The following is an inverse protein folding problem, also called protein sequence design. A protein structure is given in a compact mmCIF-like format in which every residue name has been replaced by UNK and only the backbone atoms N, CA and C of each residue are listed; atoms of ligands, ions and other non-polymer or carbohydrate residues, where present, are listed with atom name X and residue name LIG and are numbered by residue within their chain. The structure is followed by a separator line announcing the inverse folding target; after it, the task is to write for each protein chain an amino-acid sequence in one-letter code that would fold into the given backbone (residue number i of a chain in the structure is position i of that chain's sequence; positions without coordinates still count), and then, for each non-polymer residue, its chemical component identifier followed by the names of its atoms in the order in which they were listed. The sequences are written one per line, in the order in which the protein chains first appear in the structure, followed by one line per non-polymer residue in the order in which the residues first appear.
data_IF_920502048986
#
_entry.id   IF_920502048986
#
_cell.length_a   1.000
_cell.length_b   1.000
_cell.length_c   1.000
_cell.angle_alpha   90.00
_cell.angle_beta   90.00
_cell.angle_gamma   90.00
#
_symmetry.space_group_name_H-M   'P 1'
#
loop_
_entity.id
_entity.type
_entity.pdbx_description
1 polymer ?
#
# COMPACT_ATOMS: atom_id res chain seq x y z
N UNK A 1 15.25 17.95 -7.29
CA UNK A 1 14.46 16.60 -7.19
C UNK A 1 14.39 15.83 -6.39
N UNK A 2 13.06 15.22 -5.67
CA UNK A 2 12.91 14.24 -5.12
C UNK A 2 11.95 13.03 -5.73
N UNK A 3 12.72 12.36 -5.15
CA UNK A 3 12.04 10.55 -5.52
C UNK A 3 11.42 9.89 -5.05
N UNK A 4 10.17 9.62 -5.75
CA UNK A 4 8.91 8.46 -4.51
C UNK A 4 8.90 7.35 -5.10
N UNK A 5 8.92 6.06 -4.26
CA UNK A 5 8.97 4.71 -4.98
C UNK A 5 7.77 3.83 -3.77
N UNK A 6 6.48 3.48 -4.52
CA UNK A 6 6.09 2.14 -4.29
C UNK A 6 7.14 1.34 -4.03
N UNK A 7 6.41 0.24 -3.52
CA UNK A 7 8.03 -1.07 -3.45
C UNK A 7 7.11 -1.95 -3.90
N UNK A 8 5.93 -2.43 -3.84
CA UNK A 8 5.08 -3.85 -4.49
C UNK A 8 5.16 -3.83 -5.91
N UNK A 9 5.61 -4.54 -6.82
CA UNK A 9 5.11 -4.02 -8.09
C UNK A 9 5.97 -3.05 -8.86
N UNK A 10 6.85 -1.97 -7.98
CA UNK A 10 7.43 -1.08 -8.49
C UNK A 10 8.98 -1.05 -8.11
N UNK A 11 9.18 -1.66 -7.16
CA UNK A 11 11.00 -1.65 -6.80
C UNK A 11 11.06 -3.66 -6.95
N UNK A 12 9.97 -4.30 -6.65
CA UNK A 12 9.88 -5.36 -5.89
C UNK A 12 8.56 -6.21 -7.20
N UNK A 13 8.55 -7.65 -7.13
CA UNK A 13 7.54 -8.57 -7.28
C UNK A 13 6.91 -8.18 -6.53
N UNK A 14 5.52 -8.34 -6.74
CA UNK A 14 4.62 -8.34 -5.54
C UNK A 14 4.46 -9.23 -4.50
N UNK A 15 4.86 -8.80 -3.36
CA UNK A 15 5.62 -9.54 -2.09
C UNK A 15 7.00 -10.07 -2.03
N UNK A 16 7.32 -10.44 -2.98
CA UNK A 16 8.79 -10.89 -3.61
C UNK A 16 9.86 -9.53 -2.83
N UNK A 17 11.03 -10.38 -3.06
CA UNK A 17 12.33 -9.56 -2.92
C UNK A 17 12.49 -8.78 -3.97
N UNK A 18 13.70 -7.67 -3.67
CA UNK A 18 14.03 -7.09 -5.06
C UNK A 18 15.29 -7.97 -5.76
N UNK A 19 15.51 -7.59 -7.42
CA UNK A 19 16.18 -8.22 -7.90
C UNK A 19 17.28 -8.17 -7.74
N UNK A 20 18.37 -9.06 -7.27
CA UNK A 20 19.82 -8.72 -7.24
C UNK A 20 20.32 -8.14 -8.25
N UNK A 21 20.20 -7.46 -9.27
CA UNK A 21 21.05 -6.39 -10.23
C UNK A 21 20.37 -5.42 -9.85
N UNK A 22 18.92 -5.24 -9.92
CA UNK A 22 18.14 -4.34 -9.40
C UNK A 22 18.69 -3.18 -8.28
N UNK A 23 18.87 -4.37 -7.47
CA UNK A 23 19.56 -4.35 -5.86
C UNK A 23 20.41 -2.93 -6.14
N UNK A 24 21.76 -3.52 -6.52
CA UNK A 24 22.75 -2.74 -6.37
C UNK A 24 22.50 -1.44 -7.38
N UNK A 25 21.51 -1.29 -8.96
CA UNK A 25 21.27 -0.31 -9.08
C UNK A 25 20.73 1.07 -8.11
N UNK A 26 19.63 0.11 -8.05
CA UNK A 26 18.81 0.86 -7.10
C UNK A 26 19.54 1.71 -5.86
N UNK A 27 20.24 1.28 -5.59
CA UNK A 27 21.31 1.45 -4.11
C UNK A 27 22.23 2.72 -4.22
N UNK A 28 22.76 2.44 -5.67
CA UNK A 28 23.96 3.66 -6.13
C UNK A 28 22.82 4.72 -6.93
N UNK A 29 21.80 4.91 -7.02
CA UNK A 29 20.30 5.67 -7.00
C UNK A 29 20.49 6.37 -6.09
N UNK A 30 19.79 5.33 -5.24
CA UNK A 30 19.39 6.11 -3.86
C UNK A 30 20.71 6.99 -2.78
N UNK A 31 22.01 6.35 -3.09
CA UNK A 31 23.20 7.21 -2.37
C UNK A 31 23.63 8.71 -2.86
N UNK A 32 22.57 8.72 -4.36
CA UNK A 32 22.90 10.18 -5.04
C UNK A 32 21.84 10.48 -5.39
N UNK A 33 21.02 9.87 -5.14
CA UNK A 33 19.40 11.33 -5.16
C UNK A 33 18.77 11.09 -4.08
N UNK A 34 17.91 12.20 -3.58
CA UNK A 34 16.74 12.22 -2.63
C UNK A 34 16.25 11.27 -2.75
N UNK A 35 16.06 9.97 -2.25
CA UNK A 35 15.09 8.43 -2.57
C UNK A 35 14.00 8.84 -1.43
N UNK A 36 12.45 8.33 -1.44
CA UNK A 36 11.63 8.57 -0.66
C UNK A 36 10.13 7.12 -0.96
N UNK A 37 10.63 6.47 -0.11
CA UNK A 37 9.53 5.25 -0.12
C UNK A 37 8.39 5.14 0.45
N UNK A 38 7.54 4.99 -0.46
CA UNK A 38 5.44 4.81 0.12
C UNK A 38 4.89 3.61 0.29
N UNK A 39 4.89 2.40 0.92
CA UNK A 39 4.52 1.38 0.86
C UNK A 39 3.25 0.88 1.68
N UNK A 40 2.06 -0.05 1.42
CA UNK A 40 0.95 -0.02 2.18
C UNK A 40 1.97 -1.50 3.59
N UNK A 41 2.94 -1.80 2.81
CA UNK A 41 3.75 -3.07 4.13
C UNK A 41 4.61 -2.23 5.66
N UNK A 42 4.78 -3.02 6.42
CA UNK A 42 5.08 -2.39 7.44
C UNK A 42 6.67 -2.54 7.22
N UNK A 43 7.37 -1.61 8.14
CA UNK A 43 8.76 -1.82 8.56
C UNK A 43 9.73 -3.01 8.17
N UNK A 44 9.27 -3.99 8.90
CA UNK A 44 9.90 -5.49 8.68
C UNK A 44 9.64 -6.26 7.50
N UNK A 45 8.44 -6.18 6.95
CA UNK A 45 7.98 -6.50 5.07
C UNK A 45 9.34 -5.61 4.45
N UNK A 46 9.18 -4.27 4.39
CA UNK A 46 9.80 -3.50 3.69
C UNK A 46 11.48 -4.10 3.43
N UNK A 47 12.04 -3.96 4.93
CA UNK A 47 13.01 -4.49 5.03
C UNK A 47 13.36 -5.81 4.23
N UNK A 48 12.65 -6.66 4.66
CA UNK A 48 12.32 -8.03 4.03
C UNK A 48 12.62 -8.17 2.29
N UNK A 49 11.96 -7.23 2.02
CA UNK A 49 11.65 -6.63 0.29
C UNK A 49 13.29 -6.05 -0.17
N UNK A 50 13.50 -5.42 0.33
CA UNK A 50 14.18 -4.46 -0.81
C UNK A 50 15.69 -3.90 0.74
N UNK A 51 16.04 -5.16 1.53
CA UNK A 51 17.13 -5.15 2.31
C UNK A 51 17.48 -4.05 2.97
N UNK A 52 17.91 -3.70 3.89
CA UNK A 52 18.28 -2.84 5.16
C UNK A 52 19.02 -1.82 4.91
N UNK A 53 19.88 -2.00 3.58
CA UNK A 53 20.80 -0.95 3.03
C UNK A 53 20.07 -0.09 2.72
N UNK A 54 19.47 -0.33 1.61
CA UNK A 54 18.25 0.57 0.88
C UNK A 54 17.43 1.30 1.79
N UNK A 55 17.05 0.79 2.56
CA UNK A 55 15.66 1.12 3.49
C UNK A 55 16.66 2.14 4.45
N UNK A 56 17.70 2.26 5.14
CA UNK A 56 18.51 2.91 5.73
C UNK A 56 19.32 4.13 4.88
N UNK A 57 19.23 3.98 3.33
CA UNK A 57 19.92 5.11 2.48
C UNK A 57 18.83 5.77 2.21
N UNK A 58 17.68 5.87 1.97
CA UNK A 58 16.34 6.29 1.69
C UNK A 58 15.83 7.15 2.52
N UNK A 59 16.08 8.72 2.30
CA UNK A 59 15.68 10.15 3.30
C UNK A 59 14.34 9.67 3.94
N UNK A 60 13.36 9.33 3.73
CA UNK A 60 12.69 8.59 4.32
C UNK A 60 11.73 7.31 4.06
N UNK A 61 10.83 6.71 5.21
CA UNK A 61 10.23 5.46 4.05
C UNK A 61 9.20 5.62 5.35
N UNK A 62 7.94 5.57 4.44
CA UNK A 62 6.40 5.86 4.79
C UNK A 62 5.99 4.73 4.59
N UNK A 63 6.28 3.74 5.59
CA UNK A 63 5.36 2.18 6.37
C UNK A 63 4.17 2.55 6.25
N UNK A 64 3.02 1.30 5.84
CA UNK A 64 1.98 1.55 6.00
C UNK A 64 1.07 3.13 5.54
N UNK A 65 1.44 2.72 4.56
CA UNK A 65 0.60 3.99 3.81
C UNK A 65 0.57 5.31 4.40
N UNK A 66 2.08 6.08 5.12
CA UNK A 66 2.64 7.06 5.89
C UNK A 66 2.32 7.02 7.08
N UNK A 67 1.52 5.37 7.57
CA UNK A 67 1.07 5.75 8.98
C UNK A 67 2.17 5.33 10.20
N UNK A 68 3.27 4.77 9.90
CA UNK A 68 4.82 4.69 10.23
C UNK A 68 5.79 4.90 9.39
N UNK A 69 6.13 6.26 9.90
CA UNK A 69 7.67 6.69 9.08
C UNK A 69 9.15 6.54 9.85
N UNK A 70 10.16 6.28 8.88
CA UNK A 70 11.19 6.12 9.08
C UNK A 70 12.19 6.84 8.79
N UNK A 71 13.19 7.58 9.08
CA UNK A 71 14.28 7.72 8.72
C UNK A 71 15.55 6.75 9.46
N UNK A 72 16.25 5.95 8.58
CA UNK A 72 16.76 4.66 8.96
C UNK A 72 16.05 4.23 9.84
N UNK A 73 16.97 3.99 11.30
CA UNK A 73 16.23 3.15 12.55
C UNK A 73 15.60 4.17 13.51
N UNK A 74 15.54 5.43 13.08
CA UNK A 74 14.18 6.48 13.73
C UNK A 74 13.37 6.47 13.63
N UNK A 75 12.14 6.22 14.46
CA UNK A 75 10.69 6.20 14.25
C UNK A 75 10.31 7.31 13.98
N UNK A 76 10.08 8.58 13.06
CA UNK A 76 9.37 9.93 13.06
C UNK A 76 8.05 10.52 13.54
N UNK A 77 7.28 8.51 13.09
CA UNK A 77 6.01 9.18 13.26
C UNK A 77 5.16 8.00 13.44
N UNK A 78 4.35 7.55 14.10
CA UNK A 78 3.39 6.52 14.36
C UNK A 78 2.16 6.62 14.19
N UNK A 79 0.87 6.12 13.80
CA UNK A 79 -0.38 6.35 13.84
C UNK A 79 -0.73 4.93 14.78
N UNK A 80 -1.43 5.30 15.79
CA UNK A 80 -2.05 4.73 17.05
C UNK A 80 -3.39 4.57 17.00
N UNK A 81 -3.84 4.80 15.66
CA UNK A 81 -4.82 4.53 15.59
C UNK A 81 -5.95 3.36 15.36
N UNK A 82 -7.02 2.68 15.72
CA UNK A 82 -7.23 1.40 15.95
C UNK A 82 -8.35 1.53 15.41
N UNK A 83 -9.65 0.26 15.02
CA UNK A 83 -10.63 0.85 14.02
C UNK A 83 -11.61 0.76 15.25
N UNK A 84 -13.28 1.75 15.34
CA UNK A 84 -13.77 1.54 16.03
C UNK A 84 -14.58 0.73 16.79
N UNK A 85 -15.14 0.10 17.63
CA UNK A 85 -15.58 -1.14 17.80
C UNK A 85 -17.12 -1.05 16.83
N UNK A 86 -17.59 0.19 16.81
CA UNK A 86 -19.25 -0.12 16.04
C UNK A 86 -18.58 -0.31 14.47
N UNK A 87 -17.25 0.13 13.92
CA UNK A 87 -16.90 -0.09 12.66
C UNK A 87 -16.50 -1.57 12.36
N UNK A 88 -16.19 -2.23 13.44
CA UNK A 88 -15.98 -3.79 13.36
C UNK A 88 -17.37 -4.40 13.83
N UNK A 89 -17.97 -4.03 14.66
CA UNK A 89 -19.28 -5.08 14.79
C UNK A 89 -20.21 -4.81 13.19
N UNK A 90 -20.10 -3.44 12.81
CA UNK A 90 -20.63 -3.86 11.21
C UNK A 90 -20.22 -4.49 10.68
N UNK A 91 -18.74 -4.60 10.30
CA UNK A 91 -17.91 -5.29 9.34
C UNK A 91 -17.98 -6.77 9.50
N UNK A 92 -18.62 -7.72 10.94
CA UNK A 92 -18.93 -8.96 11.56
C UNK A 92 -19.82 -9.23 11.00
N UNK A 93 -21.29 -8.10 10.99
CA UNK A 93 -22.55 -8.10 10.24
C UNK A 93 -21.62 -8.72 8.77
N UNK A 94 -21.50 -8.11 8.14
CA UNK A 94 -21.01 -8.41 6.73
C UNK A 94 -20.62 -9.25 6.14
N UNK A 95 -19.52 -9.80 7.21
CA UNK A 95 -18.70 -11.14 7.21
C UNK A 95 -20.08 -12.48 7.08
N UNK A 96 -20.99 -12.57 8.47
CA UNK A 96 -21.91 -13.23 8.12
C UNK A 96 -22.50 -13.51 7.46
N UNK A 97 -22.80 -11.89 6.40
CA UNK A 97 -24.16 -11.94 5.49
C UNK A 97 -23.42 -12.37 4.22
N UNK A 98 -22.35 -12.46 4.24
CA UNK A 98 -21.48 -13.18 3.03
C UNK A 98 -22.27 -14.21 2.27
N UNK A 99 -22.31 -14.39 1.11
CA UNK A 99 -22.65 -15.47 0.55
C UNK A 99 -21.00 -16.77 0.21
N UNK A 100 -19.90 -16.36 -0.03
CA UNK A 100 -19.07 -17.14 0.16
C UNK A 100 -18.65 -18.31 1.21
N UNK A 101 -18.63 -19.47 0.97
CA UNK A 101 -18.52 -20.03 1.79
C UNK A 101 -17.61 -20.46 2.80
N UNK A 102 -16.07 -20.16 2.11
CA UNK A 102 -14.78 -20.47 3.27
C UNK A 102 -14.96 -19.53 4.29
N UNK A 103 -14.20 -19.64 5.67
CA UNK A 103 -13.66 -18.70 6.14
C UNK A 103 -12.65 -19.34 6.81
N UNK A 104 -11.46 -18.54 6.85
CA UNK A 104 -10.12 -19.44 7.05
C UNK A 104 -9.39 -18.38 8.18
N UNK A 105 -9.43 -18.63 9.83
CA UNK A 105 -8.67 -18.01 11.04
C UNK A 105 -9.44 -16.73 11.22
N UNK A 106 -8.38 -15.68 11.58
CA UNK A 106 -8.55 -14.08 11.34
C UNK A 106 -9.30 -13.54 10.61
N UNK A 107 -10.27 -12.67 10.15
CA UNK A 107 -10.77 -12.00 9.43
C UNK A 107 -10.72 -10.19 9.72
N UNK A 108 -9.71 -9.95 10.70
CA UNK A 108 -9.60 -8.77 10.66
C UNK A 108 -8.03 -8.76 11.55
N UNK A 109 -6.92 -7.80 10.51
CA UNK A 109 -5.54 -7.70 10.29
C UNK A 109 -5.41 -6.47 11.35
N UNK A 110 -4.78 -5.68 12.58
CA UNK A 110 -4.24 -4.65 12.96
C UNK A 110 -3.33 -4.15 12.27
N UNK A 111 -2.82 -3.37 11.29
CA UNK A 111 -1.88 -3.05 10.82
C UNK A 111 -1.29 -1.50 11.49
N UNK A 112 -0.09 -0.53 11.91
CA UNK A 112 -0.40 0.82 12.01
C UNK A 112 -1.24 1.59 10.77
N UNK A 113 -1.87 2.19 11.85
CA UNK A 113 -2.75 3.48 11.30
C UNK A 113 -4.60 2.95 10.54
N UNK A 114 -4.07 1.32 10.60
CA UNK A 114 -4.91 0.51 9.72
C UNK A 114 -5.80 -0.50 10.03
N UNK A 115 -6.72 -0.94 9.55
CA UNK A 115 -7.21 -2.55 9.72
C UNK A 115 -7.43 -3.15 8.57
N UNK A 116 -7.06 -3.91 8.06
CA UNK A 116 -7.27 -4.93 6.85
C UNK A 116 -8.16 -6.21 7.02
N UNK A 117 -9.77 -5.78 6.64
CA UNK A 117 -10.36 -6.89 6.76
C UNK A 117 -10.77 -8.17 5.52
N UNK A 118 -11.45 -9.10 5.56
CA UNK A 118 -11.33 -10.51 4.73
C UNK A 118 -12.16 -11.42 5.25
N UNK A 119 -12.91 -11.35 4.28
CA UNK A 119 -14.00 -12.34 4.32
C UNK A 119 -13.60 -13.87 4.29
N UNK A 120 -12.69 -14.30 3.39
CA UNK A 120 -11.95 -15.26 3.24
C UNK A 120 -11.21 -15.20 4.23
N UNK A 121 -10.56 -14.61 5.09
CA UNK A 121 -9.85 -14.52 5.90
C UNK A 121 -8.26 -14.84 5.73
N UNK A 122 -7.33 -14.46 7.02
CA UNK A 122 -6.15 -14.08 6.45
C UNK A 122 -5.52 -15.43 6.68
N UNK A 123 -5.97 -16.36 7.13
CA UNK A 123 -5.61 -17.81 6.90
C UNK A 123 -5.15 -18.93 5.91
N UNK A 124 -6.45 -17.92 4.29
CA UNK A 124 -6.32 -18.60 3.38
C UNK A 124 -5.28 -18.93 2.54
N UNK A 125 -5.05 -20.30 1.73
CA UNK A 125 -4.15 -20.88 1.08
C UNK A 125 -3.89 -19.99 -0.26
N UNK A 126 -3.27 -19.86 -1.19
CA UNK A 126 -3.12 -19.78 -2.71
C UNK A 126 -4.68 -19.92 -3.16
N UNK A 127 -4.78 -21.26 -2.81
CA UNK A 127 -5.93 -22.11 -4.17
C UNK A 127 -7.27 -20.93 -3.61
N UNK A 128 -7.15 -21.23 -2.32
CA UNK A 128 -8.58 -20.37 -1.31
C UNK A 128 -8.43 -19.02 -2.04
N UNK A 129 -7.64 -18.30 -2.25
CA UNK A 129 -7.21 -17.00 -1.85
C UNK A 129 -7.62 -16.52 -3.98
N UNK A 130 -7.33 -17.21 -4.53
CA UNK A 130 -7.71 -17.15 -6.29
C UNK A 130 -8.84 -18.00 -5.90
N UNK A 131 -10.29 -18.31 -5.10
CA UNK A 131 -10.73 -18.68 -5.66
C UNK A 131 -11.63 -17.30 -5.33
N UNK A 132 -11.50 -16.83 -3.84
CA UNK A 132 -12.30 -15.72 -3.63
C UNK A 132 -12.13 -14.57 -4.62
N UNK A 133 -11.06 -14.60 -5.27
CA UNK A 133 -10.69 -13.71 -6.12
C UNK A 133 -11.50 -13.70 -7.28
N UNK A 134 -11.69 -14.90 -7.47
CA UNK A 134 -12.68 -14.97 -8.55
C UNK A 134 -13.93 -14.50 -8.69
N UNK A 135 -14.61 -15.21 -7.20
CA UNK A 135 -16.27 -14.98 -7.08
C UNK A 135 -15.93 -13.31 -6.39
N UNK A 136 -15.21 -13.03 -6.41
CA UNK A 136 -15.22 -11.17 -6.39
C UNK A 136 -15.12 -10.99 -7.37
N UNK A 137 -14.88 -10.95 -8.18
CA UNK A 137 -14.33 -10.33 -9.49
C UNK A 137 -16.15 -10.51 -10.46
N UNK A 138 -16.84 -11.38 -10.05
CA UNK A 138 -17.84 -11.34 -10.18
C UNK A 138 -19.19 -11.03 -9.36
N UNK A 139 -19.00 -11.07 -8.36
CA UNK A 139 -20.59 -10.51 -7.11
C UNK A 139 -19.95 -9.08 -7.06
N UNK A 140 -18.62 -8.81 -6.70
CA UNK A 140 -18.19 -7.38 -6.34
C UNK A 140 -18.39 -7.07 -5.06
N UNK A 141 -18.31 -8.27 -4.12
CA UNK A 141 -18.05 -8.56 -2.52
C UNK A 141 -17.67 -7.29 -1.97
N UNK A 142 -16.60 -7.21 -2.63
CA UNK A 142 -15.79 -6.21 -1.77
C UNK A 142 -16.16 -4.82 -1.63
N UNK A 143 -16.13 -5.11 -3.29
CA UNK A 143 -16.72 -3.23 -3.41
C UNK A 143 -17.92 -2.93 -3.03
N UNK A 144 -19.18 -3.34 -3.08
CA UNK A 144 -19.99 -3.23 -2.36
C UNK A 144 -20.15 -3.24 -0.61
N UNK A 145 -19.25 -3.98 -0.27
CA UNK A 145 -18.87 -3.65 1.37
C UNK A 145 -18.18 -2.00 1.47
N UNK A 146 -17.23 -2.18 0.96
CA UNK A 146 -16.36 -0.82 0.77
C UNK A 146 -17.39 0.22 0.32
N UNK A 147 -18.24 0.72 -0.27
CA UNK A 147 -19.25 1.73 -0.48
C UNK A 147 -19.70 1.90 0.34
N UNK A 148 -20.87 0.70 1.01
CA UNK A 148 -21.83 0.76 2.30
C UNK A 148 -20.82 1.67 3.13
N UNK A 149 -19.94 0.78 3.93
CA UNK A 149 -18.75 1.09 5.03
C UNK A 149 -18.61 2.80 4.85
N UNK A 150 -18.14 3.09 3.48
CA UNK A 150 -18.02 4.44 3.56
C UNK A 150 -19.06 5.56 3.44
N UNK A 151 -20.31 5.05 2.94
CA UNK A 151 -21.58 5.94 3.44
C UNK A 151 -21.87 5.38 4.92
N UNK A 152 -21.69 4.24 5.55
CA UNK A 152 -21.92 4.34 7.40
C UNK A 152 -21.10 5.22 7.75
N UNK A 153 -19.76 5.28 7.62
CA UNK A 153 -18.88 6.11 8.23
C UNK A 153 -18.06 6.81 7.60
N UNK A 154 -18.53 7.97 7.82
CA UNK A 154 -18.12 9.40 6.59
C UNK A 154 -16.78 9.48 7.33
N UNK A 155 -16.06 9.79 8.70
CA UNK A 155 -15.04 9.79 9.02
C UNK A 155 -13.33 8.64 8.51
N UNK A 156 -14.15 7.48 8.43
CA UNK A 156 -13.13 6.32 7.87
C UNK A 156 -13.27 6.06 5.96
N UNK A 157 -12.60 5.28 6.19
CA UNK A 157 -12.42 4.95 4.85
C UNK A 157 -12.09 3.71 4.81
N UNK A 158 -12.88 2.63 3.48
CA UNK A 158 -12.43 1.66 3.08
C UNK A 158 -12.14 1.32 1.55
N UNK A 159 -11.04 0.68 1.43
CA UNK A 159 -10.87 1.20 0.02
C UNK A 159 -10.33 -0.86 0.07
N UNK A 160 -10.73 -1.58 -1.30
CA UNK A 160 -10.19 -2.74 -1.62
C UNK A 160 -8.88 -2.80 -2.16
N UNK A 161 -8.54 -3.61 -1.28
CA UNK A 161 -6.78 -3.46 -0.96
C UNK A 161 -6.39 -5.35 -1.23
N UNK A 162 -5.88 -5.41 -2.31
CA UNK A 162 -5.06 -6.89 -2.87
C UNK A 162 -6.08 -7.63 -3.25
N UNK A 163 -6.16 -8.76 -3.35
CA UNK A 163 -6.53 -10.26 -3.56
C UNK A 163 -7.83 -10.33 -2.96
N UNK A 164 -7.67 -9.68 -1.49
CA UNK A 164 -9.06 -10.56 -0.72
C UNK A 164 -8.86 -9.77 0.37
N UNK A 165 -8.62 -8.55 0.48
CA UNK A 165 -9.07 -7.92 1.45
C UNK A 165 -9.45 -6.08 1.25
N UNK A 166 -10.17 -5.99 2.17
CA UNK A 166 -10.31 -4.30 2.29
C UNK A 166 -9.46 -3.46 3.34
N UNK A 167 -9.00 -2.74 3.11
CA UNK A 167 -8.34 -1.96 3.85
C UNK A 167 -8.76 -0.45 4.34
N UNK A 168 -9.25 -0.40 5.49
CA UNK A 168 -9.75 0.06 6.60
C UNK A 168 -9.05 1.20 7.48
N UNK A 169 -9.42 2.26 7.46
CA UNK A 169 -8.38 3.61 7.96
C UNK A 169 -9.32 5.02 8.29
N UNK A 170 -8.76 5.85 8.66
CA UNK A 170 -9.46 7.07 9.19
C UNK A 170 -9.07 7.80 7.22
N UNK A 171 -10.27 8.66 7.38
CA UNK A 171 -10.25 9.44 5.96
C UNK A 171 -9.40 9.78 5.65
N UNK A 172 -8.49 10.39 4.24
CA UNK A 172 -7.47 11.17 4.04
C UNK A 172 -6.01 10.51 4.82
N UNK A 173 -6.42 9.32 5.42
CA UNK A 173 -5.03 8.24 5.51
C UNK A 173 -4.47 7.47 4.89
N UNK A 174 -4.00 7.90 3.87
CA UNK A 174 -3.87 7.00 2.44
C UNK A 174 -2.73 7.61 2.04
N UNK A 175 -1.96 6.90 1.17
CA UNK A 175 -1.04 6.93 0.65
C UNK A 175 -1.00 8.44 0.41
N UNK A 176 -1.81 9.11 -0.79
CA UNK A 176 -1.54 10.27 -0.43
C UNK A 176 -1.44 11.25 0.73
N UNK A 177 -1.56 11.20 2.11
CA UNK A 177 -1.01 11.80 3.17
C UNK A 177 0.16 12.06 2.77
N UNK A 178 1.50 11.35 2.16
CA UNK A 178 3.04 11.51 2.80
C UNK A 178 3.22 12.82 1.54
N UNK A 179 2.22 13.17 0.97
CA UNK A 179 2.41 14.47 -0.03
C UNK A 179 2.69 15.70 0.94
N UNK A 180 2.27 15.76 2.24
CA UNK A 180 2.22 16.84 3.22
C UNK A 180 3.53 17.30 4.04
N UNK A 181 4.85 15.76 3.43
CA UNK A 181 6.39 16.50 4.11
C UNK A 181 6.84 16.78 3.16
N UNK A 182 6.25 17.54 2.05
CA UNK A 182 7.03 17.94 0.73
C UNK A 182 6.97 19.52 0.44
N UNK A 183 7.77 20.47 1.09
CA UNK A 183 7.31 21.93 0.62
C UNK A 183 7.33 22.17 -0.88
N UNK A 184 7.79 21.41 -1.70
CA UNK A 184 8.09 21.44 -3.18
C UNK A 184 7.53 20.60 -3.72
N UNK A 185 6.03 20.38 -4.38
CA UNK A 185 5.74 19.60 -4.90
C UNK A 185 6.11 19.56 -6.27
N UNK A 186 6.18 20.48 -7.18
CA UNK A 186 6.43 20.33 -8.42
C UNK A 186 7.94 19.71 -8.23
N UNK A 187 8.68 19.43 -7.28
CA UNK A 187 10.21 18.97 -7.81
C UNK A 187 9.70 17.36 -7.52
N UNK A 188 8.51 16.84 -7.46
CA UNK A 188 8.61 15.15 -7.30
C UNK A 188 8.58 14.53 -8.36
N UNK A 189 9.13 13.00 -8.51
CA UNK A 189 8.95 12.52 -9.57
C UNK A 189 8.38 11.05 -8.54
N UNK A 190 7.08 10.48 -8.36
CA UNK A 190 6.27 9.48 -8.31
C UNK A 190 6.30 8.53 -9.39
N UNK A 191 6.49 7.07 -8.18
CA UNK A 191 7.21 5.49 -9.17
C UNK A 191 6.23 4.75 -8.65
N UNK A 192 4.93 4.08 -9.22
CA UNK A 192 4.02 2.98 -8.76
C UNK A 192 3.48 2.66 -10.02
N UNK A 193 2.88 1.36 -9.50
CA UNK A 193 2.69 0.33 -10.53
C UNK A 193 0.96 0.50 -10.11
N UNK A 194 0.34 0.63 -9.61
CA UNK A 194 -1.07 1.18 -9.36
C UNK A 194 -1.50 2.10 -9.19
N UNK A 195 -1.15 3.09 -10.62
CA UNK A 195 -1.54 4.70 -10.49
C UNK A 195 -3.17 5.30 -11.26
N UNK A 196 -3.54 3.92 -11.75
CA UNK A 196 -5.32 3.81 -12.28
C UNK A 196 -6.00 3.81 -11.17
N UNK A 197 -7.40 4.32 -10.94
CA UNK A 197 -8.54 4.93 -10.56
C UNK A 197 -8.87 3.94 -9.36
N UNK A 198 -8.49 2.87 -10.36
CA UNK A 198 -8.41 1.43 -8.77
C UNK A 198 -7.41 1.02 -7.89
N UNK A 199 -6.31 1.83 -8.10
CA UNK A 199 -5.01 1.27 -7.61
C UNK A 199 -5.12 2.02 -6.39
N UNK A 200 -3.92 1.57 -5.75
CA UNK A 200 -3.42 2.11 -4.26
C UNK A 200 -2.60 3.30 -4.54
N UNK A 201 -1.63 3.16 -5.90
CA UNK A 201 -0.93 4.54 -5.81
C UNK A 201 -1.58 5.88 -6.48
N UNK A 202 -3.48 5.24 -7.05
CA UNK A 202 -3.93 6.64 -7.20
C UNK A 202 -4.22 8.02 -6.48
N UNK A 203 -4.04 7.41 -5.44
CA UNK A 203 -4.24 8.68 -4.02
C UNK A 203 -3.33 9.66 -4.29
N UNK A 204 -1.88 9.48 -4.73
CA UNK A 204 -0.84 10.04 -4.90
C UNK A 204 -0.81 10.59 -6.56
N UNK A 205 -1.01 9.76 -7.38
CA UNK A 205 -0.49 9.64 -8.91
C UNK A 205 -2.20 11.39 -9.36
N UNK A 206 -3.28 10.96 -8.54
CA UNK A 206 -3.68 11.58 -9.07
C UNK A 206 -4.00 13.59 -8.54
N UNK A 207 -3.02 13.73 -7.28
CA UNK A 207 -2.73 15.09 -6.62
C UNK A 207 -1.38 15.62 -7.17
N UNK A 208 -0.71 15.05 -8.55
CA UNK A 208 0.39 15.74 -9.03
C UNK A 208 0.28 15.45 -10.16
N UNK A 209 1.52 16.47 -11.03
CA UNK A 209 1.28 16.73 -12.49
C UNK A 209 1.36 15.47 -13.61
N UNK A 210 1.03 15.31 -14.16
CA UNK A 210 1.02 13.84 -15.29
C UNK A 210 2.36 13.95 -15.55
N UNK A 211 2.97 15.21 -15.70
CA UNK A 211 4.55 14.26 -15.87
C UNK A 211 5.60 14.21 -14.59
N UNK A 212 4.64 14.04 -13.38
CA UNK A 212 5.59 14.13 -12.04
C UNK A 212 5.25 12.62 -12.25
N UNK A 213 4.17 11.79 -12.85
CA UNK A 213 3.53 10.63 -12.11
C UNK A 213 4.42 9.37 -13.26
N UNK A 214 5.30 8.67 -13.30
CA UNK A 214 5.75 7.38 -13.75
C UNK A 214 5.11 5.96 -13.35
N UNK A 215 3.75 5.49 -14.09
CA UNK A 215 3.23 4.56 -14.09
C UNK A 215 4.13 3.44 -14.62
N UNK A 216 4.05 2.47 -13.62
CA UNK A 216 5.48 1.34 -13.78
C UNK A 216 4.68 -0.18 -14.45
N UNK A 217 4.74 -1.07 -15.15
CA UNK A 217 4.16 -2.44 -15.26
C UNK A 217 5.18 -3.58 -14.09
N UNK A 218 6.20 -2.95 -13.68
CA UNK A 218 6.27 -3.92 -13.21
C UNK A 218 8.50 -2.91 -12.41
N UNK A 219 9.19 -3.69 -11.44
CA UNK A 219 10.20 -3.24 -11.49
C UNK A 219 11.50 -3.26 -12.23
N UNK A 220 10.98 -3.83 -13.80
CA UNK A 220 12.28 -3.92 -14.83
C UNK A 220 12.24 -2.29 -15.27
N UNK A 221 10.48 -1.80 -15.94
CA UNK A 221 10.53 -0.93 -16.21
C UNK A 221 11.00 0.27 -15.22
N UNK A 222 10.88 0.02 -13.92
CA UNK A 222 11.39 1.37 -13.03
C UNK A 222 12.81 1.16 -13.08
N UNK A 223 13.79 -0.13 -13.64
CA UNK A 223 15.05 0.00 -14.00
C UNK A 223 15.04 0.57 -14.56
N UNK A 224 14.84 0.26 -16.04
CA UNK A 224 14.76 0.91 -17.40
C UNK A 224 15.04 2.52 -17.32
N UNK A 225 13.71 3.19 -16.46
CA UNK A 225 13.78 4.23 -16.30
C UNK A 225 15.06 5.25 -15.56
N UNK A 226 15.19 4.73 -14.46
CA UNK A 226 16.28 5.08 -13.49
C UNK A 226 17.62 5.00 -14.70
N UNK A 227 17.49 4.20 -15.46
CA UNK A 227 19.16 4.28 -16.45
C UNK A 227 19.36 6.50 -16.91
N UNK A 228 17.75 7.04 -17.16
CA UNK A 228 17.95 8.13 -17.82
C UNK A 228 17.87 9.31 -17.06
N UNK A 229 17.61 9.02 -15.44
CA UNK A 229 17.87 10.06 -14.55
C UNK A 229 19.34 10.10 -14.00
#
# INVERSE_FOLDING_TARGET
MMFIFDVDGTLTPSRGSIDPTFYKQFLQFAKTHRVFLVTGSDKMKTVEQIGLEIYNTCMQVFNCSGNDIYYGDKQLYKNNWKLPRAAKDWLTIKLNESEYPIRTGLHFENRTGMCNFSVVGRHADQEQRKDYYAYDCIEKEREKISQEFNLMFPKLQADVGGETGIDVFQKGKNKAQVLQYFSNPETIKFYGDRTDPAGNDYSIACLLEPHQVYAVSDWKHTSELLKNE
#
